data_IF_762439412915
#
_entry.id   IF_762439412915
#
_cell.length_a   1.000
_cell.length_b   1.000
_cell.length_c   1.000
_cell.angle_alpha   90.00
_cell.angle_beta   90.00
_cell.angle_gamma   90.00
#
_symmetry.space_group_name_H-M   'P 1'
#
loop_
_entity.id
_entity.type
_entity.pdbx_description
1 polymer ?
#
# COMPACT_ATOMS: atom_id res chain seq x y z
N UNK A 1 -23.09 -19.85 -15.45
CA UNK A 1 -22.24 -18.42 -15.14
C UNK A 1 -21.52 -18.46 -14.08
N UNK A 2 -20.01 -17.90 -14.45
CA UNK A 2 -19.02 -17.48 -13.66
C UNK A 2 -19.32 -16.65 -12.56
N UNK A 3 -18.81 -17.25 -11.37
CA UNK A 3 -18.50 -16.43 -10.18
C UNK A 3 -17.65 -15.49 -10.06
N UNK A 4 -17.68 -14.23 -9.37
CA UNK A 4 -16.53 -13.37 -9.44
C UNK A 4 -16.41 -13.26 -7.83
N UNK A 5 -15.05 -13.42 -7.14
CA UNK A 5 -15.09 -13.06 -5.64
C UNK A 5 -13.95 -11.33 -5.72
N UNK A 6 -14.21 -10.90 -4.93
CA UNK A 6 -12.57 -9.83 -4.86
C UNK A 6 -11.75 -11.12 -3.39
N UNK A 7 -10.43 -11.16 -4.14
CA UNK A 7 -9.42 -11.77 -3.46
C UNK A 7 -9.08 -11.09 -2.21
N UNK A 8 -9.31 -9.76 -1.87
CA UNK A 8 -8.51 -8.76 -0.95
C UNK A 8 -9.60 -8.37 0.22
N UNK A 9 -11.03 -9.63 -0.14
CA UNK A 9 -11.69 -9.63 1.05
C UNK A 9 -11.66 -10.86 2.07
N UNK A 10 -10.67 -11.63 0.99
CA UNK A 10 -10.70 -13.04 1.98
C UNK A 10 -9.70 -13.03 3.06
N UNK A 11 -9.55 -13.94 3.72
CA UNK A 11 -8.88 -14.25 4.68
C UNK A 11 -7.73 -15.09 3.84
N UNK A 12 -6.21 -15.21 4.45
CA UNK A 12 -5.30 -15.97 4.16
C UNK A 12 -5.74 -17.54 3.79
N UNK A 13 -6.15 -17.90 5.16
CA UNK A 13 -6.50 -19.78 5.34
C UNK A 13 -7.42 -19.57 4.14
N UNK A 14 -8.57 -18.92 3.48
CA UNK A 14 -9.69 -18.93 2.58
C UNK A 14 -8.86 -19.28 1.12
N UNK A 15 -8.23 -18.08 1.39
CA UNK A 15 -7.15 -18.63 -0.16
C UNK A 15 -6.14 -19.69 -0.32
N UNK A 16 -5.66 -20.27 0.83
CA UNK A 16 -5.24 -21.33 0.69
C UNK A 16 -6.03 -22.48 0.35
N UNK A 17 -7.00 -22.67 0.90
CA UNK A 17 -8.36 -23.63 0.67
C UNK A 17 -8.46 -23.51 -0.90
N UNK A 18 -8.62 -22.46 -1.87
CA UNK A 18 -8.32 -22.37 -2.82
C UNK A 18 -8.24 -23.49 -4.10
N UNK A 19 -8.68 -23.84 -4.95
CA UNK A 19 -8.16 -24.73 -6.00
C UNK A 19 -7.09 -23.88 -6.67
N UNK A 20 -6.21 -24.47 -7.01
CA UNK A 20 -4.92 -24.22 -7.88
C UNK A 20 -4.70 -23.68 -9.30
N UNK A 21 -6.07 -24.15 -9.56
CA UNK A 21 -6.56 -23.48 -10.90
C UNK A 21 -7.61 -23.02 -11.19
N UNK A 22 -8.03 -22.20 -10.00
CA UNK A 22 -8.59 -21.32 -9.94
C UNK A 22 -7.71 -19.56 -10.62
N UNK A 23 -8.71 -19.36 -11.84
CA UNK A 23 -8.12 -18.20 -12.42
C UNK A 23 -8.25 -16.73 -11.19
N UNK A 24 -6.78 -16.18 -11.21
CA UNK A 24 -6.60 -15.03 -10.43
C UNK A 24 -5.78 -14.16 -11.48
N UNK A 25 -6.66 -12.86 -11.58
CA UNK A 25 -6.47 -11.38 -12.22
C UNK A 25 -6.22 -10.29 -11.50
N UNK A 26 -5.34 -9.96 -11.91
CA UNK A 26 -4.88 -8.86 -11.37
C UNK A 26 -5.34 -7.91 -12.37
N UNK A 27 -6.46 -6.90 -12.27
CA UNK A 27 -6.73 -6.19 -13.13
C UNK A 27 -5.68 -4.08 -13.37
N UNK A 28 -5.78 -3.75 -14.33
CA UNK A 28 -4.97 -2.43 -14.49
C UNK A 28 -6.07 -1.42 -14.59
N UNK A 29 -6.42 -0.96 -13.50
CA UNK A 29 -7.54 -0.28 -13.42
C UNK A 29 -8.92 -1.03 -13.12
N UNK A 30 -9.92 0.12 -12.83
CA UNK A 30 -11.40 -0.59 -12.69
C UNK A 30 -12.08 -0.45 -13.38
N UNK A 31 -13.47 -1.58 -13.88
CA UNK A 31 -14.48 -1.44 -14.15
C UNK A 31 -14.80 -2.12 -15.75
N UNK A 32 -13.62 -2.81 -15.69
CA UNK A 32 -13.65 -3.73 -17.15
C UNK A 32 -15.48 -4.80 -16.90
N UNK A 33 -15.41 -5.11 -18.04
CA UNK A 33 -16.53 -5.81 -18.61
C UNK A 33 -16.15 -7.32 -17.54
N UNK A 34 -17.03 -8.18 -16.88
CA UNK A 34 -16.51 -9.23 -16.24
C UNK A 34 -17.15 -10.45 -17.39
N UNK A 35 -18.43 -10.01 -18.45
CA UNK A 35 -18.55 -11.17 -19.02
C UNK A 35 -18.09 -11.56 -20.26
N UNK A 36 -16.99 -10.05 -20.66
CA UNK A 36 -15.83 -10.33 -21.59
C UNK A 36 -14.68 -11.63 -21.13
N UNK A 37 -14.04 -10.77 -19.77
CA UNK A 37 -13.14 -11.40 -18.68
C UNK A 37 -13.54 -13.10 -18.70
N UNK A 38 -14.99 -13.21 -18.42
CA UNK A 38 -15.46 -14.88 -18.07
C UNK A 38 -15.51 -15.39 -19.34
N UNK A 39 -15.96 -14.96 -20.62
CA UNK A 39 -15.23 -15.24 -21.95
C UNK A 39 -13.94 -15.86 -22.39
N UNK A 40 -13.18 -14.51 -21.91
CA UNK A 40 -11.71 -15.31 -22.46
C UNK A 40 -10.95 -16.34 -21.66
N UNK A 41 -11.84 -16.48 -20.35
CA UNK A 41 -10.88 -17.48 -19.59
C UNK A 41 -12.24 -18.68 -19.69
N UNK A 42 -12.94 -19.06 -20.59
CA UNK A 42 -13.60 -20.10 -21.21
C UNK A 42 -14.56 -20.13 -20.15
N UNK A 43 -15.22 -19.45 -19.27
CA UNK A 43 -16.65 -19.69 -18.54
C UNK A 43 -15.91 -19.94 -17.31
N UNK A 44 -14.61 -20.57 -16.77
CA UNK A 44 -14.67 -21.30 -15.25
C UNK A 44 -15.70 -21.07 -14.49
N UNK A 45 -16.11 -21.75 -13.53
CA UNK A 45 -17.02 -21.59 -12.40
C UNK A 45 -16.78 -20.81 -11.69
N UNK A 46 -15.25 -20.06 -11.35
CA UNK A 46 -15.12 -19.07 -10.61
C UNK A 46 -13.85 -18.32 -10.94
N UNK A 47 -13.77 -17.06 -10.83
CA UNK A 47 -13.01 -15.92 -11.32
C UNK A 47 -12.50 -15.42 -9.55
N UNK A 48 -11.24 -14.82 -9.44
CA UNK A 48 -10.63 -14.21 -8.49
C UNK A 48 -9.98 -13.07 -9.37
N UNK A 49 -10.91 -12.00 -8.44
CA UNK A 49 -10.37 -10.37 -8.62
C UNK A 49 -8.97 -9.70 -7.86
N UNK A 50 -8.13 -9.67 -8.18
CA UNK A 50 -7.01 -8.69 -7.19
C UNK A 50 -7.66 -7.33 -7.17
N UNK A 51 -7.35 -6.83 -5.95
CA UNK A 51 -6.86 -5.24 -6.06
C UNK A 51 -6.90 -4.09 -6.78
N UNK A 52 -7.34 -3.55 -7.85
CA UNK A 52 -7.03 -2.86 -9.03
C UNK A 52 -5.61 -2.25 -9.00
N UNK A 53 -4.72 -2.16 -9.71
CA UNK A 53 -3.47 -1.66 -9.98
C UNK A 53 -3.47 -0.21 -10.27
N UNK A 54 -3.83 0.91 -9.49
CA UNK A 54 -3.97 2.07 -10.14
C UNK A 54 -3.88 3.09 -10.93
N UNK A 55 -2.64 2.74 -10.78
CA UNK A 55 -1.54 3.48 -12.23
C UNK A 55 -0.34 3.23 -12.54
N UNK A 56 0.51 3.67 -13.92
CA UNK A 56 1.20 3.50 -14.03
C UNK A 56 1.55 2.75 -15.74
N UNK A 57 0.46 2.97 -16.21
CA UNK A 57 -0.03 2.23 -17.75
C UNK A 57 -0.18 3.18 -18.43
N UNK A 58 -0.01 3.37 -20.02
CA UNK A 58 0.33 4.49 -20.95
C UNK A 58 -1.51 4.82 -20.58
N UNK A 59 -2.15 6.16 -20.21
CA UNK A 59 -3.34 6.62 -20.24
C UNK A 59 -4.21 6.05 -19.04
N UNK A 60 -2.81 5.84 -18.21
CA UNK A 60 -3.41 5.62 -16.56
C UNK A 60 -3.62 7.31 -15.53
N UNK A 61 -2.96 8.11 -16.52
CA UNK A 61 -3.00 9.44 -15.81
C UNK A 61 -2.16 10.23 -15.40
N UNK A 62 -0.83 8.65 -15.03
CA UNK A 62 0.28 8.72 -14.57
C UNK A 62 1.37 7.64 -15.22
N UNK A 63 1.75 7.95 -16.48
CA UNK A 63 2.41 6.68 -17.30
C UNK A 63 3.62 6.58 -16.12
N UNK A 64 4.54 5.18 -16.33
CA UNK A 64 6.16 5.34 -15.62
C UNK A 64 6.62 4.71 -16.56
N UNK A 65 8.12 4.49 -17.02
CA UNK A 65 9.11 3.77 -17.72
C UNK A 65 8.68 2.05 -18.05
N UNK A 66 8.03 1.54 -18.86
CA UNK A 66 7.51 0.25 -18.87
C UNK A 66 8.35 -0.92 -18.27
N UNK A 67 9.40 -0.43 -18.39
CA UNK A 67 10.47 -1.99 -17.71
C UNK A 67 10.45 -1.72 -16.28
N UNK A 68 9.98 -0.79 -15.43
CA UNK A 68 10.19 -0.62 -14.10
C UNK A 68 8.00 -1.12 -13.67
N UNK A 69 7.48 -0.64 -14.64
CA UNK A 69 6.07 -1.01 -14.37
C UNK A 69 5.52 -1.97 -14.07
N UNK A 70 6.45 -3.01 -15.02
CA UNK A 70 6.04 -4.43 -15.61
C UNK A 70 6.93 -5.39 -14.91
N UNK A 71 7.93 -4.92 -14.34
CA UNK A 71 8.70 -5.47 -13.11
C UNK A 71 8.26 -5.64 -11.77
N UNK A 72 6.93 -4.69 -11.50
CA UNK A 72 6.37 -4.44 -10.42
C UNK A 72 5.53 -5.35 -10.85
N UNK A 73 4.68 -5.61 -11.88
CA UNK A 73 3.55 -6.27 -12.11
C UNK A 73 3.91 -7.74 -12.21
N UNK A 74 5.20 -7.87 -12.74
CA UNK A 74 5.95 -9.60 -12.87
C UNK A 74 5.82 -10.12 -11.57
N UNK A 75 6.40 -9.12 -10.79
CA UNK A 75 6.53 -9.72 -8.76
C UNK A 75 5.60 -10.40 -8.16
N UNK A 76 4.18 -9.39 -8.41
CA UNK A 76 2.77 -9.86 -7.78
C UNK A 76 2.39 -11.07 -8.91
N UNK A 77 2.39 -10.98 -9.57
CA UNK A 77 1.66 -12.08 -10.69
C UNK A 77 2.60 -13.64 -10.02
N UNK A 78 4.30 -13.19 -9.48
CA UNK A 78 5.14 -14.58 -9.26
C UNK A 78 4.40 -14.53 -7.80
N UNK A 79 4.12 -14.04 -6.68
CA UNK A 79 3.52 -13.88 -5.48
C UNK A 79 3.04 -15.36 -5.77
N UNK A 80 1.54 -15.40 -6.43
CA UNK A 80 0.23 -16.04 -6.77
C UNK A 80 0.94 -17.62 -7.46
N UNK A 81 1.87 -17.68 -8.43
CA UNK A 81 2.59 -18.61 -8.39
C UNK A 81 3.33 -19.30 -7.54
N UNK A 82 3.80 -18.93 -6.65
CA UNK A 82 4.79 -19.01 -5.86
C UNK A 82 3.88 -20.07 -4.47
N UNK A 83 2.55 -19.16 -4.64
CA UNK A 83 1.40 -19.74 -3.70
C UNK A 83 1.09 -21.27 -4.57
N UNK A 84 1.54 -21.29 -5.68
CA UNK A 84 1.03 -22.45 -6.35
C UNK A 84 -0.10 -22.15 -7.80
N UNK A 85 -0.65 -21.30 -7.28
CA UNK A 85 -1.33 -20.65 -8.58
C UNK A 85 -1.02 -21.05 -9.78
N UNK A 86 -1.97 -21.67 -10.85
CA UNK A 86 -1.10 -22.02 -12.09
C UNK A 86 -2.40 -20.79 -13.08
N UNK A 87 -3.14 -20.48 -12.58
CA UNK A 87 -4.19 -19.74 -13.67
C UNK A 87 -3.92 -18.22 -13.24
N UNK A 88 -2.69 -17.00 -13.69
CA UNK A 88 -2.48 -15.96 -12.95
C UNK A 88 -2.01 -14.92 -14.35
N UNK A 89 -3.16 -14.51 -14.16
CA UNK A 89 -3.19 -13.13 -15.05
C UNK A 89 -3.22 -11.43 -14.72
N UNK A 90 -2.65 -10.96 -15.70
CA UNK A 90 -2.58 -9.18 -15.20
C UNK A 90 -3.79 -9.23 -16.41
N UNK A 91 -4.69 -8.53 -16.35
CA UNK A 91 -5.74 -7.70 -16.96
C UNK A 91 -5.63 -6.58 -17.55
N UNK A 92 -5.21 -6.12 -18.79
CA UNK A 92 -5.02 -5.01 -19.56
C UNK A 92 -6.02 -3.78 -20.47
N UNK A 93 -5.97 -2.84 -20.36
CA UNK A 93 -6.55 -2.18 -21.58
C UNK A 93 -6.15 -2.58 -22.74
N UNK A 94 -6.91 -2.87 -24.09
CA UNK A 94 -6.30 -3.33 -25.18
C UNK A 94 -5.13 -2.09 -25.99
N UNK A 95 -4.50 -2.50 -27.13
CA UNK A 95 -3.00 -1.51 -27.53
C UNK A 95 -2.42 -1.55 -26.78
N UNK A 96 -2.23 -1.83 -24.91
CA UNK A 96 -0.38 -2.24 -24.39
C UNK A 96 -0.19 -3.33 -24.42
N UNK A 97 0.81 -3.28 -25.39
CA UNK A 97 1.45 -4.06 -26.01
C UNK A 97 3.31 -4.41 -24.84
N UNK A 98 2.92 -4.95 -23.81
CA UNK A 98 4.28 -5.16 -23.26
C UNK A 98 5.25 -5.76 -23.95
N UNK A 99 6.52 -4.81 -24.10
CA UNK A 99 7.57 -5.13 -24.72
C UNK A 99 8.24 -5.94 -24.56
N UNK A 100 8.30 -7.78 -25.55
CA UNK A 100 8.34 -8.91 -25.37
C UNK A 100 9.28 -9.29 -24.52
N UNK A 101 10.35 -8.70 -23.90
CA UNK A 101 11.94 -9.14 -23.40
C UNK A 101 11.70 -9.06 -22.12
N UNK A 102 10.63 -8.01 -21.28
CA UNK A 102 9.94 -8.05 -19.84
C UNK A 102 8.91 -9.24 -18.87
N UNK A 103 8.20 -9.52 -20.19
CA UNK A 103 6.78 -10.53 -19.58
C UNK A 103 7.45 -12.04 -19.69
N UNK A 104 7.67 -12.42 -18.42
CA UNK A 104 8.10 -13.85 -18.33
C UNK A 104 6.63 -14.61 -18.35
N UNK A 105 6.37 -15.23 -19.56
CA UNK A 105 5.12 -16.02 -19.43
C UNK A 105 4.28 -14.77 -20.21
N UNK A 106 4.30 -14.69 -21.83
CA UNK A 106 3.19 -14.46 -22.92
C UNK A 106 1.70 -14.66 -22.44
N UNK A 107 1.04 -15.44 -21.73
CA UNK A 107 0.08 -16.21 -21.65
C UNK A 107 -0.60 -15.66 -20.41
N UNK A 108 0.40 -15.18 -19.64
CA UNK A 108 -0.59 -14.31 -18.35
C UNK A 108 -1.12 -13.15 -18.40
N UNK A 109 -1.24 -12.00 -19.85
CA UNK A 109 -2.08 -10.83 -20.28
C UNK A 109 -2.70 -11.18 -20.60
N UNK A 110 -4.19 -10.82 -20.30
CA UNK A 110 -4.95 -10.22 -21.09
C UNK A 110 -5.55 -9.31 -21.33
N UNK A 111 -5.95 -8.93 -22.22
CA UNK A 111 -6.74 -7.61 -22.58
C UNK A 111 -8.16 -7.51 -23.11
N UNK A 112 -8.61 -6.53 -22.83
CA UNK A 112 -9.93 -6.42 -22.73
C UNK A 112 -10.51 -4.54 -23.09
N UNK A 113 -11.97 -4.25 -23.92
CA UNK A 113 -11.49 -2.52 -23.75
C UNK A 113 -12.03 -2.07 -22.56
N UNK A 114 -11.22 -1.26 -22.60
CA UNK A 114 -11.34 -0.13 -21.44
C UNK A 114 -11.41 1.31 -21.32
N UNK A 115 -12.06 1.94 -20.72
CA UNK A 115 -11.86 3.73 -20.37
C UNK A 115 -10.60 4.19 -20.77
N UNK A 116 -9.81 3.94 -20.37
CA UNK A 116 -8.28 4.56 -20.51
C UNK A 116 -7.94 4.40 -21.81
N UNK A 117 -8.87 3.84 -22.15
CA UNK A 117 -7.90 3.92 -23.94
C UNK A 117 -8.43 5.18 -25.03
N UNK A 118 -9.88 5.27 -24.63
CA UNK A 118 -11.18 6.32 -25.00
C UNK A 118 -10.74 7.76 -24.76
N UNK A 119 -9.96 7.97 -23.70
CA UNK A 119 -9.79 9.63 -23.15
C UNK A 119 -8.84 10.04 -23.41
N UNK A 120 -8.43 11.36 -23.16
CA UNK A 120 -6.97 12.08 -22.81
C UNK A 120 -7.15 11.64 -21.22
N UNK A 121 -6.12 11.02 -20.70
CA UNK A 121 -6.17 10.56 -19.39
C UNK A 121 -6.15 11.57 -18.55
N UNK A 122 -7.48 11.93 -17.88
CA UNK A 122 -7.18 13.04 -16.81
C UNK A 122 -5.65 13.16 -16.25
N UNK A 123 -4.35 14.15 -16.09
CA UNK A 123 -3.51 13.72 -15.72
C UNK A 123 -3.45 13.89 -14.19
N UNK A 124 -2.58 12.89 -13.17
CA UNK A 124 -2.89 12.26 -11.98
C UNK A 124 -1.46 12.85 -10.79
N UNK A 125 -1.66 13.51 -10.29
CA UNK A 125 -3.09 14.61 -10.10
C UNK A 125 -2.87 15.75 -11.18
N UNK A 126 -4.53 16.51 -11.24
CA UNK A 126 -4.07 17.24 -12.28
C UNK A 126 -3.31 18.60 -11.72
N UNK A 127 -2.97 19.22 -13.13
CA UNK A 127 -2.28 20.38 -12.70
C UNK A 127 -2.33 21.46 -11.80
N UNK A 128 -4.26 22.02 -11.99
CA UNK A 128 -4.39 22.81 -10.67
C UNK A 128 -4.01 22.31 -9.26
N UNK A 129 -3.80 20.83 -9.15
CA UNK A 129 -3.32 20.68 -8.03
C UNK A 129 -1.77 21.32 -7.94
N UNK A 130 -0.81 21.83 -8.35
CA UNK A 130 0.71 21.99 -8.24
C UNK A 130 0.46 23.24 -6.88
N UNK A 131 1.46 22.52 -6.06
CA UNK A 131 1.84 23.60 -4.59
C UNK A 131 1.34 22.84 -3.69
N UNK A 132 0.37 21.93 -4.08
CA UNK A 132 -0.03 20.94 -2.49
C UNK A 132 0.75 20.17 -2.36
N UNK A 133 0.65 19.47 -1.55
CA UNK A 133 1.54 18.10 -0.72
C UNK A 133 0.62 16.94 -1.55
N UNK A 134 1.06 16.27 -2.36
CA UNK A 134 0.77 15.07 -2.99
C UNK A 134 0.75 13.86 -1.92
N UNK A 135 -0.34 13.50 -1.04
CA UNK A 135 0.01 12.26 -0.21
C UNK A 135 -0.25 11.10 -1.15
N UNK A 136 0.41 10.17 -1.21
CA UNK A 136 0.85 9.13 -1.97
C UNK A 136 0.50 7.82 -0.77
N UNK A 137 -0.65 7.45 -0.85
CA UNK A 137 -0.79 6.43 -0.12
C UNK A 137 -0.45 4.79 -0.36
N UNK A 138 0.13 4.27 0.44
CA UNK A 138 0.39 3.06 0.14
C UNK A 138 0.18 1.61 1.46
N UNK A 139 -0.52 0.83 1.01
CA UNK A 139 -1.70 -0.14 1.63
C UNK A 139 -0.30 -1.48 1.58
N UNK A 140 -1.25 -2.57 1.62
CA UNK A 140 -0.82 -3.69 1.43
C UNK A 140 -1.80 -4.46 1.20
N UNK A 141 -1.70 -6.06 0.24
CA UNK A 141 -2.29 -7.34 0.35
C UNK A 141 -1.71 -8.54 0.99
N UNK A 142 -1.91 -8.63 2.46
CA UNK A 142 -1.43 -9.55 3.11
C UNK A 142 -2.53 -10.04 4.00
N UNK A 143 -1.55 -11.47 4.45
CA UNK A 143 -2.45 -12.33 5.44
C UNK A 143 -2.98 -11.31 6.88
N UNK A 144 -3.69 -11.33 7.33
CA UNK A 144 -4.19 -10.83 8.69
C UNK A 144 -4.73 -11.86 10.11
N UNK A 145 -4.33 -12.91 9.80
CA UNK A 145 -4.80 -13.89 10.94
C UNK A 145 -6.07 -14.52 10.25
N UNK A 146 -6.80 -15.14 11.20
CA UNK A 146 -8.32 -15.86 10.62
C UNK A 146 -9.06 -14.84 10.71
N UNK A 147 -9.28 -13.74 11.00
CA UNK A 147 -10.64 -13.17 11.34
C UNK A 147 -10.35 -11.40 10.60
N UNK A 148 -9.37 -11.19 9.82
CA UNK A 148 -9.55 -9.89 8.95
C UNK A 148 -9.29 -10.24 7.38
N UNK A 149 -9.76 -9.28 6.81
CA UNK A 149 -9.50 -9.80 4.92
C UNK A 149 -7.75 -9.60 4.85
N UNK A 150 -7.17 -9.65 4.01
CA UNK A 150 -6.14 -9.42 3.22
C UNK A 150 -5.79 -7.50 3.37
N UNK A 151 -6.68 -6.87 2.81
CA UNK A 151 -7.35 -5.91 2.32
C UNK A 151 -6.87 -4.74 3.46
N UNK A 152 -6.49 -5.13 4.58
CA UNK A 152 -6.92 -4.22 6.21
C UNK A 152 -5.87 -3.12 6.36
N UNK A 153 -4.45 -2.72 5.37
CA UNK A 153 -3.31 -2.31 5.23
C UNK A 153 -3.95 -0.76 4.37
N UNK A 154 -4.31 -1.32 3.26
CA UNK A 154 -5.16 -0.51 2.40
C UNK A 154 -6.61 -0.02 2.56
N UNK A 155 -7.47 -0.55 3.32
CA UNK A 155 -8.27 0.33 3.38
C UNK A 155 -8.01 1.50 5.03
N UNK A 156 -7.14 1.39 5.75
CA UNK A 156 -6.55 1.98 6.83
C UNK A 156 -6.18 3.32 6.23
N UNK A 157 -5.10 2.76 5.25
CA UNK A 157 -4.40 4.48 4.84
C UNK A 157 -5.23 4.57 3.76
N UNK A 158 -6.43 4.42 3.03
CA UNK A 158 -6.61 5.41 2.28
C UNK A 158 -7.92 6.18 3.02
N UNK A 159 -8.53 5.44 3.83
CA UNK A 159 -9.22 6.08 5.18
C UNK A 159 -8.45 7.76 5.62
N UNK A 160 -7.28 7.57 6.02
CA UNK A 160 -6.19 8.47 6.57
C UNK A 160 -5.95 9.60 5.33
N UNK A 161 -5.58 8.91 4.51
CA UNK A 161 -5.24 9.85 3.56
C UNK A 161 -6.66 10.89 2.71
N UNK A 162 -7.38 9.99 2.30
CA UNK A 162 -9.08 10.74 2.06
C UNK A 162 -8.91 12.08 2.91
N UNK A 163 -9.15 11.26 4.20
CA UNK A 163 -9.40 12.64 5.48
C UNK A 163 -8.55 13.58 5.51
N UNK A 164 -7.27 12.95 5.57
CA UNK A 164 -6.32 14.73 5.69
C UNK A 164 -6.51 15.22 4.58
N UNK A 165 -6.94 14.91 2.73
CA UNK A 165 -7.19 15.61 1.73
C UNK A 165 -8.33 16.60 2.12
N UNK A 166 -9.11 15.67 3.10
CA UNK A 166 -10.95 16.34 2.81
C UNK A 166 -10.68 17.36 4.00
N UNK A 167 -9.58 17.36 5.16
CA UNK A 167 -9.47 18.63 5.94
C UNK A 167 -8.44 19.91 5.33
N UNK A 168 -7.49 19.02 4.24
CA UNK A 168 -7.05 20.61 3.54
C UNK A 168 -6.96 20.62 2.62
N UNK A 169 -8.13 20.56 1.80
CA UNK A 169 -8.58 20.82 0.31
C UNK A 169 -7.54 21.21 -0.90
N UNK A 170 -7.15 22.81 -0.15
CA UNK A 170 -6.32 24.02 -1.04
C UNK A 170 -4.70 23.05 -0.77
N UNK A 171 -4.45 22.57 0.44
CA UNK A 171 -3.10 22.06 0.79
C UNK A 171 -2.85 20.95 0.38
N UNK A 172 -3.51 20.00 0.15
CA UNK A 172 -3.08 18.52 -0.39
C UNK A 172 -4.02 17.75 -1.11
N UNK A 173 -3.60 16.26 -1.69
CA UNK A 173 -4.32 15.74 -2.70
C UNK A 173 -3.99 14.64 -2.34
N UNK A 174 -4.67 13.53 -2.29
CA UNK A 174 -4.70 12.63 -2.40
C UNK A 174 -4.67 11.36 -3.68
N UNK A 175 -3.60 11.15 -4.11
CA UNK A 175 -3.64 10.27 -4.89
C UNK A 175 -4.32 8.73 -4.60
N UNK A 176 -5.00 7.98 -5.44
CA UNK A 176 -5.62 6.74 -5.49
C UNK A 176 -4.84 5.82 -4.86
N UNK A 177 -5.11 5.08 -4.17
CA UNK A 177 -4.32 4.62 -2.68
C UNK A 177 -3.61 3.03 -3.60
N UNK A 178 -2.28 2.72 -3.66
CA UNK A 178 -1.79 1.46 -3.79
C UNK A 178 -1.68 0.31 -2.87
N UNK A 179 -2.38 -0.49 -3.54
CA UNK A 179 -3.24 -2.05 -2.64
C UNK A 179 -1.83 -3.23 -2.33
N UNK A 180 -0.77 -2.49 -2.58
CA UNK A 180 0.74 -3.27 -3.48
C UNK A 180 2.19 -2.78 -2.80
N UNK A 181 3.07 -3.41 -1.69
CA UNK A 181 3.56 -3.18 -1.40
C UNK A 181 4.81 -4.32 -0.93
N UNK A 182 5.82 -3.88 -0.17
CA UNK A 182 6.98 -5.03 -0.19
C UNK A 182 6.52 -5.98 1.49
N UNK A 183 6.00 -6.98 1.15
CA UNK A 183 6.65 -7.90 2.42
C UNK A 183 7.58 -8.86 2.59
N UNK A 184 8.58 -8.93 3.85
CA UNK A 184 9.54 -9.93 3.99
C UNK A 184 9.02 -10.87 4.39
N UNK A 185 8.02 -11.37 4.83
CA UNK A 185 7.39 -12.69 5.75
C UNK A 185 6.60 -13.56 4.65
N UNK A 186 6.41 -13.19 3.43
CA UNK A 186 5.75 -14.30 2.79
C UNK A 186 5.45 -15.94 2.61
N UNK A 187 6.57 -16.18 3.08
CA UNK A 187 7.00 -17.23 2.66
C UNK A 187 6.50 -18.06 4.05
N UNK A 188 5.40 -17.37 4.79
CA UNK A 188 5.13 -18.15 5.96
C UNK A 188 3.58 -18.51 6.40
N UNK A 189 2.75 -17.89 5.46
CA UNK A 189 1.61 -17.76 4.92
C UNK A 189 1.33 -17.56 3.66
N UNK A 190 0.19 -18.51 3.23
CA UNK A 190 -0.22 -17.72 1.64
C UNK A 190 -1.39 -16.35 1.40
N UNK A 191 -1.32 -16.27 0.40
CA UNK A 191 -2.23 -15.18 -0.41
C UNK A 191 -1.29 -13.50 -0.21
N UNK A 192 -0.20 -13.17 0.83
CA UNK A 192 0.63 -12.18 0.96
C UNK A 192 1.10 -11.85 -0.79
N UNK A 193 1.00 -10.60 -0.93
CA UNK A 193 1.50 -10.24 -2.29
C UNK A 193 2.80 -9.64 -1.89
N UNK A 194 3.85 -9.70 -3.30
CA UNK A 194 4.77 -9.11 -2.98
C UNK A 194 5.38 -8.34 -4.32
N UNK A 195 5.50 -6.53 -3.95
CA UNK A 195 6.34 -6.05 -4.93
C UNK A 195 7.60 -6.13 -5.61
N UNK A 196 8.52 -6.76 -3.98
CA UNK A 196 9.92 -7.09 -4.34
C UNK A 196 10.67 -5.49 -3.72
N UNK A 197 11.51 -5.57 -3.24
CA UNK A 197 12.03 -4.06 -2.60
C UNK A 197 12.47 -2.88 -3.14
N UNK A 198 13.04 -4.00 -4.42
CA UNK A 198 14.17 -2.99 -5.88
C UNK A 198 12.85 -2.41 -6.44
N UNK A 199 12.14 -3.26 -6.89
CA UNK A 199 10.81 -3.11 -7.75
C UNK A 199 10.19 -2.18 -7.24
N UNK A 200 9.86 -2.01 -5.74
CA UNK A 200 9.48 -0.95 -4.95
C UNK A 200 9.91 0.67 -5.10
N UNK A 201 10.99 0.43 -4.69
CA UNK A 201 11.75 1.83 -4.60
C UNK A 201 11.50 2.27 -5.78
N UNK A 202 12.10 1.16 -7.43
CA UNK A 202 12.28 1.94 -8.44
C UNK A 202 11.30 2.68 -8.96
N UNK A 203 9.78 2.14 -8.44
CA UNK A 203 8.56 2.44 -9.07
C UNK A 203 7.94 3.95 -8.58
N UNK A 204 8.29 3.82 -7.16
CA UNK A 204 8.01 5.27 -6.37
C UNK A 204 8.72 6.09 -6.76
N UNK A 205 10.53 5.82 -6.55
CA UNK A 205 11.17 6.92 -7.65
C UNK A 205 10.67 7.23 -8.77
N UNK A 206 9.98 6.48 -9.59
CA UNK A 206 9.60 6.93 -10.93
C UNK A 206 8.07 7.08 -11.00
N UNK A 207 7.56 7.75 -9.96
CA UNK A 207 6.32 8.22 -9.76
C UNK A 207 7.34 9.55 -9.19
N UNK A 208 7.63 9.53 -8.52
CA UNK A 208 7.92 10.96 -8.16
C UNK A 208 8.96 11.96 -9.51
N UNK A 209 9.73 11.06 -10.12
CA UNK A 209 10.61 11.55 -11.45
C UNK A 209 9.45 12.37 -12.28
N UNK A 210 8.64 11.53 -12.41
CA UNK A 210 7.28 12.07 -13.36
C UNK A 210 6.68 13.46 -12.83
N UNK A 211 5.74 12.93 -11.54
CA UNK A 211 5.39 14.23 -10.35
C UNK A 211 6.64 15.61 -10.40
N UNK A 212 7.35 15.46 -10.07
CA UNK A 212 8.69 16.33 -10.66
C UNK A 212 8.53 17.07 -11.91
N UNK A 213 8.96 16.63 -13.09
CA UNK A 213 8.87 16.88 -14.27
C UNK A 213 7.70 17.73 -14.50
N UNK A 214 6.52 17.07 -13.95
CA UNK A 214 5.02 17.72 -14.15
C UNK A 214 5.26 19.09 -12.83
N UNK A 215 6.09 19.65 -12.05
CA UNK A 215 6.30 20.34 -11.62
C UNK A 215 5.31 20.46 -10.40
N UNK A 216 4.95 19.41 -9.84
CA UNK A 216 5.08 18.94 -8.22
C UNK A 216 6.35 19.20 -7.69
N UNK A 217 6.05 19.30 -6.28
CA UNK A 217 7.60 19.58 -5.22
C UNK A 217 7.52 19.26 -3.89
N UNK A 218 6.38 18.76 -3.58
CA UNK A 218 6.42 18.42 -1.95
C UNK A 218 5.55 17.00 -2.03
N UNK A 219 5.74 15.92 -1.83
CA UNK A 219 5.57 14.85 -1.68
C UNK A 219 5.35 14.08 -0.27
N UNK A 220 4.17 13.64 0.61
CA UNK A 220 4.11 12.95 1.89
C UNK A 220 3.84 11.24 1.59
N UNK A 221 4.53 10.29 1.16
CA UNK A 221 4.59 8.78 0.92
C UNK A 221 3.89 8.39 2.30
N UNK A 222 3.10 7.81 2.41
CA UNK A 222 1.96 7.30 3.80
C UNK A 222 2.06 5.93 3.33
N UNK A 223 2.50 4.97 4.65
CA UNK A 223 2.48 3.70 4.91
C UNK A 223 1.49 3.54 5.49
N UNK A 224 0.48 2.14 4.85
CA UNK A 224 -0.55 1.21 5.86
C UNK A 224 0.09 0.35 6.27
N UNK A 225 1.36 -0.01 5.68
CA UNK A 225 1.99 -1.47 5.94
C UNK A 225 3.50 -1.38 7.03
N UNK A 226 3.60 -1.88 7.56
CA UNK A 226 4.75 -1.83 8.40
C UNK A 226 6.21 -2.27 7.51
N UNK A 227 6.04 -3.15 6.42
CA UNK A 227 6.98 -3.39 5.53
C UNK A 227 7.38 -2.87 4.88
N UNK A 228 6.94 -1.47 4.57
CA UNK A 228 7.27 -0.39 3.35
C UNK A 228 8.30 0.58 4.23
N UNK A 229 8.03 0.48 5.20
CA UNK A 229 8.92 2.03 6.24
C UNK A 229 10.28 1.63 6.03
N UNK A 230 10.99 1.01 5.29
CA UNK A 230 12.39 1.06 5.17
C UNK A 230 12.77 1.54 3.98
N UNK A 231 12.24 0.44 3.08
CA UNK A 231 12.10 1.25 1.73
C UNK A 231 11.64 2.86 1.36
N UNK A 232 10.59 3.00 1.95
CA UNK A 232 10.01 4.46 2.21
C UNK A 232 10.94 5.37 2.31
N UNK A 233 11.86 4.78 3.28
CA UNK A 233 13.40 6.00 4.11
C UNK A 233 14.24 5.92 3.10
N UNK A 234 14.64 4.90 2.15
CA UNK A 234 14.98 5.18 0.76
C UNK A 234 14.73 5.65 -0.57
N UNK A 235 13.40 5.75 -0.43
CA UNK A 235 13.28 6.51 -1.72
C UNK A 235 13.00 8.01 -1.65
N UNK A 236 12.94 8.28 0.27
CA UNK A 236 12.79 9.96 0.21
C UNK A 236 13.97 10.62 0.06
N UNK A 237 14.89 9.37 0.57
CA UNK A 237 16.65 10.11 0.38
C UNK A 237 17.16 10.13 -1.13
N UNK A 238 16.53 9.07 -2.16
CA UNK A 238 17.46 8.85 -3.57
C UNK A 238 16.35 10.34 -4.13
N UNK A 239 14.99 10.43 -3.96
CA UNK A 239 14.40 11.90 -4.57
C UNK A 239 14.95 12.78 -4.50
N UNK A 240 15.20 13.17 -3.07
CA UNK A 240 15.22 14.36 -2.33
C UNK A 240 16.91 14.70 -3.19
N UNK A 241 17.98 13.70 -3.47
CA UNK A 241 19.45 13.05 -3.98
C UNK A 241 19.07 13.88 -5.67
N UNK A 242 18.18 13.23 -6.27
CA UNK A 242 17.64 13.33 -7.65
C UNK A 242 17.59 14.89 -7.92
N UNK A 243 16.49 15.32 -7.23
CA UNK A 243 15.77 16.60 -7.18
C UNK A 243 15.97 17.42 -6.24
N UNK A 244 16.80 18.06 -6.02
CA UNK A 244 16.89 18.83 -4.85
C UNK A 244 16.41 20.02 -4.28
N UNK A 245 15.21 20.13 -4.90
CA UNK A 245 14.62 21.45 -4.42
C UNK A 245 13.20 20.85 -4.58
N UNK A 246 12.94 20.00 -4.21
CA UNK A 246 11.52 18.90 -3.53
C UNK A 246 11.71 18.84 -1.88
N UNK A 247 10.33 18.39 -1.26
CA UNK A 247 10.27 17.80 -0.21
C UNK A 247 9.39 16.70 -0.05
N UNK A 248 10.73 15.96 0.09
CA UNK A 248 9.42 14.57 -0.34
C UNK A 248 10.05 13.62 1.17
N UNK A 249 8.92 13.63 1.89
CA UNK A 249 8.79 12.46 3.62
C UNK A 249 7.89 11.63 3.55
N UNK A 250 8.57 11.10 4.87
CA UNK A 250 7.45 9.75 4.75
C UNK A 250 6.99 10.01 6.62
N UNK A 251 6.21 9.14 7.11
CA UNK A 251 6.61 8.88 8.68
C UNK A 251 6.37 6.99 8.67
N UNK A 252 7.02 6.42 9.62
CA UNK A 252 7.07 5.25 9.61
C UNK A 252 5.78 4.33 9.78
N UNK A 253 4.73 4.93 10.37
CA UNK A 253 3.35 4.25 10.02
C UNK A 253 2.06 5.42 10.42
N UNK A 254 1.14 5.08 9.98
CA UNK A 254 0.19 5.99 10.06
C UNK A 254 -0.61 6.52 11.49
N UNK A 255 -0.17 6.32 12.42
CA UNK A 255 -0.65 6.69 13.82
C UNK A 255 0.88 6.41 14.50
N UNK A 256 1.92 7.03 14.22
CA UNK A 256 3.59 6.86 14.26
C UNK A 256 3.58 8.33 15.05
N UNK A 257 3.30 9.61 14.99
CA UNK A 257 3.41 11.23 15.62
C UNK A 257 2.88 10.93 16.87
N UNK A 258 3.19 12.16 17.53
CA UNK A 258 2.76 12.52 18.66
C UNK A 258 1.40 12.39 19.33
N UNK A 259 -0.06 12.64 18.14
CA UNK A 259 -0.94 12.85 18.39
C UNK A 259 -1.39 11.00 18.48
N UNK A 260 -1.24 10.35 17.34
CA UNK A 260 -1.27 8.97 17.03
C UNK A 260 -1.20 8.40 18.20
N UNK A 261 0.63 8.23 18.60
CA UNK A 261 0.79 7.69 19.86
C UNK A 261 0.37 8.10 20.98
N UNK A 262 -0.22 9.24 21.29
CA UNK A 262 -0.82 9.58 22.93
C UNK A 262 -2.45 9.07 22.82
N UNK A 263 -3.00 8.85 21.54
CA UNK A 263 -4.60 8.00 21.27
C UNK A 263 -4.25 7.01 21.87
N UNK A 264 -2.94 6.13 20.71
CA UNK A 264 -3.20 4.43 21.60
C UNK A 264 -2.82 4.56 22.69
N UNK A 265 -1.77 4.92 23.59
CA UNK A 265 -1.66 4.94 25.12
C UNK A 265 -2.39 5.15 25.78
N UNK A 266 -3.52 5.97 25.49
CA UNK A 266 -4.88 6.38 26.27
C UNK A 266 -6.21 5.30 25.83
N UNK A 267 -6.08 4.55 24.73
CA UNK A 267 -7.50 3.62 24.49
C UNK A 267 -6.75 2.45 24.30
N UNK A 268 -5.98 1.84 24.42
CA UNK A 268 -5.16 0.75 24.23
C UNK A 268 -5.81 -0.25 25.52
N UNK A 269 -6.24 -1.31 25.45
CA UNK A 269 -6.21 -2.43 26.52
C UNK A 269 -5.70 -3.55 26.34
N UNK A 270 -4.87 -3.73 25.23
CA UNK A 270 -4.18 -4.89 24.98
C UNK A 270 -2.96 -4.84 25.89
N UNK A 271 -1.85 -5.88 26.60
CA UNK A 271 -0.07 -5.47 26.91
C UNK A 271 0.67 -5.09 25.74
N UNK A 272 1.61 -4.60 25.88
CA UNK A 272 3.11 -4.78 25.02
C UNK A 272 2.72 -6.12 24.36
N UNK A 273 2.89 -5.81 23.08
CA UNK A 273 3.20 -7.14 21.47
C UNK A 273 1.40 -7.10 21.19
N UNK A 274 0.75 -6.73 21.90
CA UNK A 274 -0.74 -6.87 21.54
C UNK A 274 -1.47 -5.75 20.35
N UNK A 275 -0.73 -5.13 19.79
CA UNK A 275 -0.23 -4.16 18.56
C UNK A 275 0.36 -4.31 17.53
N UNK A 276 0.81 -5.41 17.30
CA UNK A 276 1.94 -5.33 16.09
C UNK A 276 1.49 -5.67 14.72
N UNK A 277 0.60 -7.24 14.86
CA UNK A 277 0.02 -7.57 13.48
C UNK A 277 -1.49 -8.43 13.59
N UNK A 278 -2.04 -8.36 12.81
CA UNK A 278 -4.03 -8.61 12.98
C UNK A 278 -4.52 -8.21 14.36
N UNK A 279 -4.03 -6.85 14.30
CA UNK A 279 -4.22 -6.85 16.34
C UNK A 279 -4.89 -5.91 16.56
N UNK A 280 -5.04 -4.97 17.73
CA UNK A 280 -5.97 -4.67 18.85
C UNK A 280 -6.44 -3.01 17.80
N UNK A 281 -5.56 -2.66 17.43
CA UNK A 281 -5.33 -1.39 16.42
C UNK A 281 -5.63 -2.19 15.24
N UNK A 282 -5.49 -2.23 14.88
CA UNK A 282 -5.89 -3.01 12.78
C UNK A 282 -7.45 -3.87 12.95
N UNK A 283 -7.36 -4.55 14.02
CA UNK A 283 -9.22 -5.19 14.45
C UNK A 283 -10.18 -3.70 14.60
N UNK A 284 -9.69 -2.92 15.47
CA UNK A 284 -10.67 -1.87 15.95
C UNK A 284 -10.30 -0.59 14.42
N UNK A 285 -9.65 -0.38 13.75
CA UNK A 285 -10.10 0.44 12.53
C UNK A 285 -11.18 -0.47 11.63
N UNK A 286 -10.82 -1.98 11.24
CA UNK A 286 -11.88 -2.45 10.38
C UNK A 286 -12.98 -2.76 11.21
N UNK A 287 -13.19 -2.91 12.07
CA UNK A 287 -14.81 -2.59 13.18
C UNK A 287 -15.19 -1.58 12.74
N UNK A 288 -14.83 -0.27 12.82
CA UNK A 288 -15.21 0.82 12.13
C UNK A 288 -15.23 0.92 10.61
N UNK A 289 -14.17 0.98 9.99
CA UNK A 289 -14.68 1.57 8.37
C UNK A 289 -15.54 -0.22 7.46
N UNK A 290 -15.19 -1.05 8.04
CA UNK A 290 -15.57 -2.22 6.87
C UNK A 290 -15.69 -3.61 8.08
N UNK A 291 -16.82 -3.19 8.88
CA UNK A 291 -17.18 -4.13 9.54
C UNK A 291 -17.44 -5.56 8.95
N UNK A 292 -18.07 -5.51 8.01
CA UNK A 292 -18.61 -6.56 7.08
C UNK A 292 -17.90 -7.35 6.70
N UNK A 293 -16.00 -7.11 6.68
CA UNK A 293 -15.41 -8.37 6.66
C UNK A 293 -14.42 -8.51 7.87
N UNK A 294 -14.69 -8.24 9.10
CA UNK A 294 -14.27 -8.91 10.54
C UNK A 294 -15.36 -10.15 10.40
N UNK A 295 -14.54 -10.96 10.83
CA UNK A 295 -14.49 -12.34 11.27
C UNK A 295 -14.30 -12.75 12.94
N UNK A 296 -15.28 -12.17 13.99
CA UNK A 296 -14.53 -11.75 14.72
C UNK A 296 -14.66 -13.50 15.28
N UNK A 297 -15.67 -13.59 15.34
CA UNK A 297 -15.91 -15.65 15.91
C UNK A 297 -14.46 -16.18 15.42
N UNK A 298 -14.07 -16.09 14.60
CA UNK A 298 -12.43 -17.07 14.18
C UNK A 298 -10.90 -15.65 14.72
N UNK A 299 -11.17 -14.47 15.64
CA UNK A 299 -10.08 -14.34 16.12
C UNK A 299 -9.55 -15.12 16.89
N UNK A 300 -7.83 -14.95 16.98
CA UNK A 300 -7.07 -15.55 17.72
C UNK A 300 -5.76 -14.43 17.88
N UNK A 301 -5.45 -14.98 20.21
CA UNK A 301 -4.71 -13.27 20.24
C UNK A 301 -3.45 -14.51 20.07
N UNK A 302 -2.48 -14.15 19.22
CA UNK A 302 -1.00 -14.56 19.74
C UNK A 302 -0.16 -13.46 20.26
N UNK A 303 0.48 -13.71 21.24
CA UNK A 303 0.87 -13.13 22.09
C UNK A 303 2.31 -13.41 22.56
N UNK A 304 2.72 -14.72 22.73
CA UNK A 304 4.01 -15.39 23.42
C UNK A 304 4.97 -15.28 22.31
N UNK A 305 5.17 -14.15 21.69
CA UNK A 305 6.35 -14.26 20.64
C UNK A 305 7.90 -14.44 21.12
N UNK A 306 8.36 -14.99 20.47
CA UNK A 306 10.14 -14.77 20.89
C UNK A 306 10.66 -13.49 21.41
N UNK A 307 10.51 -13.22 22.03
CA UNK A 307 10.81 -11.74 22.39
C UNK A 307 11.75 -11.06 23.85
N UNK A 308 12.54 -10.22 23.85
CA UNK A 308 13.27 -9.68 24.94
C UNK A 308 13.15 -8.01 25.03
N UNK A 309 13.49 -7.61 26.11
CA UNK A 309 13.11 -6.29 25.82
C UNK A 309 14.16 -5.37 25.16
N UNK A 310 14.88 -5.46 24.39
CA UNK A 310 15.39 -5.53 23.31
C UNK A 310 15.34 -6.17 21.85
N UNK A 311 13.98 -6.62 22.12
CA UNK A 311 13.72 -7.31 20.95
C UNK A 311 12.22 -7.56 21.23
N UNK A 312 10.99 -6.75 20.61
CA UNK A 312 9.67 -7.41 20.28
C UNK A 312 9.22 -6.85 19.25
N UNK A 313 8.19 -7.03 18.92
CA UNK A 313 6.68 -6.80 18.15
C UNK A 313 6.03 -5.70 18.33
N UNK A 314 5.16 -4.89 18.26
CA UNK A 314 4.29 -3.96 18.76
C UNK A 314 4.05 -3.30 17.89
N UNK A 315 3.03 -1.96 18.02
CA UNK A 315 2.63 -1.30 17.36
C UNK A 315 3.80 -0.24 16.51
N UNK A 316 4.83 0.09 17.32
CA UNK A 316 6.02 0.83 16.83
C UNK A 316 7.19 -0.52 16.98
N UNK A 317 7.80 -0.93 15.98
CA UNK A 317 8.60 -1.78 16.23
C UNK A 317 9.42 -1.46 17.12
N UNK A 318 9.93 -2.26 18.35
CA UNK A 318 10.59 -1.77 19.69
C UNK A 318 11.82 -2.55 19.94
N UNK A 319 12.47 -1.79 20.89
CA UNK A 319 14.10 -2.09 21.12
C UNK A 319 15.16 -1.55 20.05
N UNK A 320 16.57 -1.86 20.68
CA UNK A 320 17.56 -1.79 20.26
C UNK A 320 18.20 -2.35 19.18
N UNK A 321 17.59 -3.36 18.77
CA UNK A 321 17.99 -4.50 17.51
C UNK A 321 17.03 -4.45 16.38
N UNK A 322 16.72 -4.68 15.48
CA UNK A 322 15.87 -4.76 14.43
C UNK A 322 16.39 -6.53 13.52
N UNK A 323 15.31 -7.39 13.56
CA UNK A 323 15.47 -8.67 13.05
C UNK A 323 14.06 -8.72 12.18
N UNK A 324 14.60 -9.79 11.20
CA UNK A 324 13.06 -10.34 10.60
C UNK A 324 12.87 -11.68 10.47
N UNK A 325 12.72 -12.47 11.69
CA UNK A 325 13.04 -14.08 11.60
C UNK A 325 11.51 -14.35 10.60
N UNK A 326 11.72 -15.51 10.44
CA UNK A 326 10.21 -16.41 9.45
C UNK A 326 9.06 -15.93 10.86
N UNK A 327 7.57 -15.90 10.24
CA UNK A 327 7.00 -15.38 11.04
C UNK A 327 6.09 -16.74 11.77
N UNK A 328 6.09 -18.06 11.12
CA UNK A 328 6.02 -19.45 11.26
C UNK A 328 6.95 -20.31 12.76
N UNK A 329 7.79 -18.87 12.96
CA UNK A 329 8.62 -19.31 14.39
C UNK A 329 7.54 -18.70 15.41
N UNK A 330 7.01 -17.56 15.10
CA UNK A 330 6.44 -16.89 16.20
C UNK A 330 4.84 -16.96 16.00
N UNK A 331 4.46 -17.70 15.35
CA UNK A 331 2.96 -17.18 15.06
C UNK A 331 2.23 -18.83 13.98
N UNK A 332 1.31 -18.99 14.83
CA UNK A 332 0.75 -20.41 14.45
C UNK A 332 -0.40 -19.71 13.37
N UNK A 333 -1.18 -18.57 13.49
CA UNK A 333 -2.35 -18.07 12.93
C UNK A 333 -1.84 -17.34 11.68
N UNK A 334 -0.53 -16.29 11.90
CA UNK A 334 -0.15 -15.18 10.86
C UNK A 334 -0.60 -14.03 11.77
N UNK A 335 -1.35 -13.88 13.11
CA UNK A 335 -1.52 -12.84 13.78
C UNK A 335 -0.84 -12.64 14.97
N UNK A 336 0.00 -11.33 14.95
CA UNK A 336 1.12 -11.10 15.79
C UNK A 336 0.51 -10.04 16.72
N UNK A 337 -0.36 -10.39 17.28
CA UNK A 337 -0.90 -9.40 18.44
C UNK A 337 -2.80 -9.74 18.90
N UNK A 338 -3.40 -9.29 19.90
CA UNK A 338 -4.30 -9.27 20.45
C UNK A 338 -5.68 -8.46 19.81
N UNK A 339 -5.91 -9.18 18.54
CA UNK A 339 -6.94 -8.85 17.78
C UNK A 339 -8.37 -8.44 18.76
N UNK A 340 -8.97 -9.29 19.60
CA UNK A 340 -10.09 -9.82 20.31
C UNK A 340 -10.32 -7.95 21.41
N UNK A 341 -8.80 -7.76 21.56
CA UNK A 341 -9.40 -6.35 22.31
C UNK A 341 -10.25 -5.04 21.22
N UNK A 342 -10.20 -5.34 19.55
CA UNK A 342 -10.49 -4.22 18.92
C UNK A 342 -11.94 -3.92 18.71
N UNK A 343 -12.26 -2.96 18.83
CA UNK A 343 -13.84 -2.04 19.11
C UNK A 343 -13.86 -1.37 17.96
N UNK A 344 -15.27 -0.86 17.33
CA UNK A 344 -15.73 -0.10 16.53
C UNK A 344 -15.16 1.68 16.55
N UNK A 345 -15.32 1.81 18.18
CA UNK A 345 -15.24 2.79 18.94
C UNK A 345 -14.10 3.67 18.77
N UNK A 346 -12.88 2.43 19.54
CA UNK A 346 -11.57 2.91 19.36
C UNK A 346 -10.91 3.08 17.80
N UNK A 347 -11.55 2.45 16.77
CA UNK A 347 -11.17 2.50 15.35
C UNK A 347 -11.72 3.60 14.99
N UNK A 348 -12.82 4.39 15.48
CA UNK A 348 -13.00 5.95 15.15
C UNK A 348 -11.91 6.84 15.62
N UNK A 349 -11.90 6.86 17.30
CA UNK A 349 -10.85 7.47 17.62
C UNK A 349 -9.80 7.32 17.05
N UNK A 350 -8.94 6.30 16.69
CA UNK A 350 -7.32 6.40 16.47
C UNK A 350 -7.54 6.69 15.08
N UNK A 351 -8.76 6.52 14.44
CA UNK A 351 -8.70 7.06 12.69
C UNK A 351 -9.00 8.52 12.89
N UNK A 352 -9.50 9.30 13.91
CA UNK A 352 -9.68 10.59 13.93
C UNK A 352 -8.01 11.30 14.33
N UNK A 353 -7.61 10.50 14.90
CA UNK A 353 -6.09 10.75 15.24
C UNK A 353 -5.05 10.77 14.61
N UNK A 354 -5.40 9.72 13.99
CA UNK A 354 -3.91 9.58 12.74
C UNK A 354 -4.48 10.79 11.62
N UNK A 355 -5.55 11.01 11.42
CA UNK A 355 -5.83 12.38 10.26
C UNK A 355 -5.49 13.39 10.73
N UNK A 356 -5.74 14.16 11.59
CA UNK A 356 -5.16 14.96 13.15
C UNK A 356 -3.76 15.24 12.86
N UNK A 357 -3.30 14.12 12.86
CA UNK A 357 -1.76 13.90 12.86
C UNK A 357 -1.37 14.23 11.39
N UNK A 358 -1.54 13.40 10.55
CA UNK A 358 -1.42 13.36 8.93
C UNK A 358 -1.85 15.08 8.17
N UNK A 359 -2.89 15.89 8.96
CA UNK A 359 -3.09 17.10 8.90
C UNK A 359 -1.83 17.66 9.25
N UNK A 360 -1.65 17.83 10.10
CA UNK A 360 -0.35 18.14 10.84
C UNK A 360 1.08 18.04 10.07
N UNK A 361 1.28 16.93 9.95
CA UNK A 361 2.50 16.40 8.94
C UNK A 361 2.47 17.31 7.48
N UNK A 362 1.31 17.79 7.08
CA UNK A 362 1.40 18.25 5.80
C UNK A 362 1.53 19.98 5.60
N UNK A 363 1.32 20.53 7.13
CA UNK A 363 1.62 21.30 7.57
C UNK A 363 3.16 22.05 7.76
N UNK A 364 3.59 20.96 8.32
CA UNK A 364 5.10 21.00 8.49
C UNK A 364 5.91 20.81 7.44
N UNK A 365 5.27 19.83 6.28
CA UNK A 365 5.58 20.32 4.64
C UNK A 365 5.94 20.94 4.13
N UNK A 366 4.57 21.51 4.25
CA UNK A 366 4.92 23.32 3.95
C UNK A 366 6.04 24.17 4.33
N UNK A 367 5.70 24.12 5.56
CA UNK A 367 6.48 25.37 6.22
C UNK A 367 8.10 24.91 6.09
N UNK A 368 8.63 23.15 6.07
CA UNK A 368 9.63 22.92 5.60
C UNK A 368 10.00 23.46 4.39
N UNK A 369 9.34 23.12 3.50
CA UNK A 369 9.47 23.36 1.90
C UNK A 369 9.94 24.94 1.97
N UNK A 370 8.88 26.25 2.17
CA UNK A 370 8.96 27.28 1.95
C UNK A 370 10.11 28.17 2.46
N UNK A 371 10.94 27.53 4.33
CA UNK A 371 11.69 27.38 4.99
C UNK A 371 13.22 27.76 4.09
N UNK A 372 13.28 26.38 3.30
CA UNK A 372 14.05 25.49 2.40
C UNK A 372 14.26 26.70 1.06
N UNK A 373 12.82 27.17 0.91
CA UNK A 373 12.81 28.10 -0.49
C UNK A 373 13.81 29.39 -0.10
N UNK A 374 13.75 30.29 0.75
CA UNK A 374 13.62 31.29 1.51
C UNK A 374 15.07 31.36 1.61
N UNK A 375 15.77 30.23 2.61
CA UNK A 375 17.43 30.44 2.77
C UNK A 375 17.75 30.02 0.94
N UNK A 376 17.29 29.29 0.14
CA UNK A 376 17.79 29.98 -1.37
C UNK A 376 17.90 30.92 -1.72
N UNK A 377 16.87 31.66 -1.59
CA UNK A 377 16.96 32.71 -1.92
C UNK A 377 17.66 34.04 -1.51
N UNK A 378 18.10 33.58 -0.16
CA UNK A 378 19.59 33.98 0.67
C UNK A 378 20.82 33.74 0.50
N UNK A 379 20.84 32.98 -0.48
CA UNK A 379 22.18 32.32 -0.95
C UNK A 379 22.74 30.86 -0.32
N UNK A 380 21.94 30.11 0.29
CA UNK A 380 22.44 29.04 0.69
C UNK A 380 22.46 28.21 -0.49
N UNK A 381 23.47 27.06 -0.64
CA UNK A 381 23.16 25.92 -1.61
C UNK A 381 24.40 26.47 -2.26
N UNK A 382 25.16 27.12 -2.32
CA UNK A 382 26.12 28.00 -4.09
C UNK A 382 26.85 27.17 -4.05
N UNK A 383 27.06 25.74 -3.84
CA UNK A 383 27.87 24.53 -4.31
C UNK A 383 27.87 24.58 -5.71
N UNK A 384 29.10 24.85 -6.81
CA UNK A 384 28.76 24.64 -7.88
C UNK A 384 28.50 26.00 -8.90
N UNK A 385 28.16 26.80 -7.79
CA UNK A 385 27.61 28.45 -8.65
C UNK A 385 28.32 29.97 -8.24
N UNK A 386 29.39 29.25 -7.38
CA UNK A 386 30.78 30.48 -6.97
C UNK A 386 31.52 30.14 -8.07
N UNK A 387 31.62 30.98 -9.14
CA UNK A 387 32.75 31.25 -10.07
C UNK A 387 34.05 31.50 -9.37
#
# INVERSE_FOLDING_TARGET
MTTFFKYDDMTWDTVAGLPRDTPLVLPLGSGYDLDLLAGQLSHPPRIGLLPPFPFGWRGSGLELPEPIFFQYISNLLDSLRDDGFSRVYCLMPQGLNPQSSYVSHSNAYLTLPHRSQNRDAIPLPPDSERGKVILLPIGHTEQHGYHLPLSVDTIIIDAIAQGTANKLPTRSFAMPVMPYGVSTHRSSFAATMNAGGRAFEDFWLAVVDVLVQRGFDQFYLMSGHGGNSSFLVNIIKYAGERHRRIFCATAWLHTSGKVGAAALEKYRTSPIGGMGHACELETSFLLYLRPDLCRMERVVDEMDFVATPDYYMDWIEGGALVANPPWDDDTKTGAYGAGSHGTAEKGRLWLEAAIEEKTAHVEEIHEQHERREKRRREGYGLWGRIK
#
